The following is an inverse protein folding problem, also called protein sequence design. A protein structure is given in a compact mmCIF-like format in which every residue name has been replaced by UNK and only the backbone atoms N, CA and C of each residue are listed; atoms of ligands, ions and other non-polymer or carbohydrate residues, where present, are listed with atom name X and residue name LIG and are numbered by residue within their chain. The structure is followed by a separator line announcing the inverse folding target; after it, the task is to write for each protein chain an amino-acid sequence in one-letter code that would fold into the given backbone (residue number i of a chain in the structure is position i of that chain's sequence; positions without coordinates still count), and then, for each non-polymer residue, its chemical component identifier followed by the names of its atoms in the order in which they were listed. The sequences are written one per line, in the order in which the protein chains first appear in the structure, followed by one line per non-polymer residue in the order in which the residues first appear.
data_IF_825827936098
#
_entry.id   IF_825827936098
#
_cell.length_a   1.000
_cell.length_b   1.000
_cell.length_c   1.000
_cell.angle_alpha   90.00
_cell.angle_beta   90.00
_cell.angle_gamma   90.00
#
_symmetry.space_group_name_H-M   'P 1'
#
loop_
_entity.id
_entity.type
_entity.pdbx_description
1 polymer ?
#
# COMPACT_ATOMS: atom_id res chain seq x y z
N UNK A 1 -8.22 -9.62 8.08
CA UNK A 1 -7.60 -8.40 8.58
C UNK A 1 -6.31 -7.95 8.65
N UNK A 2 -5.73 -7.77 7.61
CA UNK A 2 -4.40 -6.79 7.44
C UNK A 2 -4.12 -5.57 8.38
N UNK A 3 -2.77 -5.59 8.80
CA UNK A 3 -2.04 -4.61 9.32
C UNK A 3 -1.74 -3.28 8.69
N UNK A 4 -2.11 -1.82 8.86
CA UNK A 4 -1.73 -1.03 7.56
C UNK A 4 -1.21 0.23 8.50
N UNK A 5 -0.25 1.05 7.81
CA UNK A 5 -0.16 2.44 8.53
C UNK A 5 -0.42 3.48 7.49
N UNK A 6 -1.71 3.83 8.05
CA UNK A 6 -2.10 5.29 7.30
C UNK A 6 -1.73 6.83 8.13
N UNK A 7 -1.54 7.44 7.23
CA UNK A 7 -1.37 9.01 7.19
C UNK A 7 -1.67 9.84 7.02
N UNK A 8 -2.53 10.89 7.08
CA UNK A 8 -3.06 11.64 6.24
C UNK A 8 -2.18 12.88 5.99
N UNK A 9 -1.88 13.38 4.70
CA UNK A 9 -1.10 14.27 4.67
C UNK A 9 -1.63 15.72 5.15
N UNK A 10 -2.64 15.87 5.56
CA UNK A 10 -3.11 17.06 6.03
C UNK A 10 -3.70 16.95 7.44
N UNK A 11 -3.15 17.63 8.78
CA UNK A 11 -3.57 17.46 9.56
C UNK A 11 -4.90 17.47 10.27
N UNK A 12 -5.86 16.94 10.79
CA UNK A 12 -7.07 16.48 11.18
C UNK A 12 -7.99 16.34 9.73
N UNK A 13 -7.50 15.42 8.85
CA UNK A 13 -8.15 14.85 8.04
C UNK A 13 -9.32 13.66 8.28
N UNK A 14 -10.24 13.86 8.11
CA UNK A 14 -11.40 12.29 8.62
C UNK A 14 -11.77 11.93 7.87
N UNK A 15 -12.01 10.36 8.03
CA UNK A 15 -12.99 9.34 6.28
C UNK A 15 -13.22 8.70 7.76
N UNK A 16 -14.20 8.36 7.73
CA UNK A 16 -14.76 7.21 8.00
C UNK A 16 -15.28 7.59 10.10
N UNK A 17 -15.33 8.50 10.28
CA UNK A 17 -15.39 8.75 11.58
C UNK A 17 -13.88 8.93 12.32
N UNK A 18 -12.93 8.78 11.63
CA UNK A 18 -11.46 8.47 11.98
C UNK A 18 -10.49 10.01 11.72
N UNK A 19 -10.70 10.80 12.31
CA UNK A 19 -9.57 11.77 12.28
C UNK A 19 -7.87 11.56 12.76
N UNK A 20 -7.50 11.56 11.03
CA UNK A 20 -5.91 10.87 10.83
C UNK A 20 -5.03 12.72 10.79
N UNK A 21 -3.73 12.42 11.37
CA UNK A 21 -2.80 13.37 11.56
C UNK A 21 -1.92 13.00 10.40
N UNK A 22 -0.82 14.12 10.28
CA UNK A 22 0.59 14.06 9.96
C UNK A 22 0.97 13.10 10.79
N UNK A 23 0.49 12.49 11.92
CA UNK A 23 1.44 11.16 13.02
C UNK A 23 0.71 9.72 11.98
N UNK A 24 1.71 8.76 11.51
CA UNK A 24 1.64 7.57 11.16
C UNK A 24 0.59 6.52 12.39
N UNK A 25 -0.44 6.36 12.15
CA UNK A 25 -1.06 5.41 12.59
C UNK A 25 -1.08 3.66 12.29
N UNK A 26 -1.32 2.57 13.57
CA UNK A 26 -0.93 1.66 12.63
C UNK A 26 -2.87 0.80 13.19
N UNK A 27 -3.08 0.76 12.17
CA UNK A 27 -4.89 0.02 12.15
C UNK A 27 -4.89 -1.21 11.53
N UNK A 28 -5.45 -2.24 12.34
CA UNK A 28 -5.99 -3.50 11.99
C UNK A 28 -7.07 -3.01 10.46
N UNK A 29 -7.35 -3.33 9.25
CA UNK A 29 -8.05 -3.00 8.69
C UNK A 29 -8.41 -4.18 7.74
N UNK A 30 -9.95 -4.77 6.83
CA UNK A 30 -9.80 -6.06 5.87
C UNK A 30 -8.87 -5.07 4.34
N UNK A 31 -9.49 -6.33 3.87
CA UNK A 31 -8.47 -5.98 2.27
C UNK A 31 -9.54 -4.89 1.53
N UNK A 32 -11.04 -5.09 1.62
CA UNK A 32 -11.90 -4.08 1.15
C UNK A 32 -11.77 -2.71 2.02
N UNK A 33 -11.41 -2.59 2.93
CA UNK A 33 -11.11 -1.50 3.65
C UNK A 33 -10.17 -0.94 3.23
N UNK A 34 -8.57 -1.56 2.84
CA UNK A 34 -7.84 -0.97 2.91
C UNK A 34 -7.62 -0.61 1.20
N UNK A 35 -8.19 -1.21 0.59
CA UNK A 35 -8.34 -0.59 -1.22
C UNK A 35 -9.07 0.66 -0.95
N UNK A 36 -10.02 1.21 -0.67
CA UNK A 36 -10.96 2.31 -0.19
C UNK A 36 -9.71 3.57 0.37
N UNK A 37 -9.64 3.24 1.44
CA UNK A 37 -8.42 4.02 2.04
C UNK A 37 -7.06 4.61 1.04
N UNK A 38 -6.75 3.28 0.68
CA UNK A 38 -5.24 3.82 -0.83
C UNK A 38 -6.02 4.11 -1.60
N UNK A 39 -7.50 4.28 -1.99
CA UNK A 39 -7.66 4.87 -3.14
C UNK A 39 -7.76 6.20 -2.79
N UNK A 40 -8.06 7.17 -2.09
CA UNK A 40 -7.60 8.36 -1.19
C UNK A 40 -6.36 9.03 -1.38
N UNK A 41 -5.99 9.68 -1.70
CA UNK A 41 -4.95 10.56 -2.02
C UNK A 41 -4.52 11.64 -0.90
N UNK A 42 -5.60 11.90 -0.09
CA UNK A 42 -4.92 12.54 1.12
C UNK A 42 -4.56 11.66 2.41
N UNK A 43 -4.67 10.48 1.84
CA UNK A 43 -4.04 9.41 2.83
C UNK A 43 -2.81 8.63 2.20
N UNK A 44 -1.67 8.58 3.06
CA UNK A 44 -0.88 7.41 3.10
C UNK A 44 -1.13 6.61 3.28
N UNK A 45 -1.66 5.62 2.84
CA UNK A 45 -1.86 3.96 2.76
C UNK A 45 -0.53 3.11 3.14
N UNK A 46 -0.03 2.40 3.86
CA UNK A 46 1.67 1.81 3.75
C UNK A 46 0.77 0.07 4.56
N UNK A 47 0.81 -0.77 3.67
CA UNK A 47 0.18 -1.96 3.89
C UNK A 47 1.43 -2.89 4.30
N UNK A 48 1.06 -3.25 6.09
CA UNK A 48 2.53 -3.73 6.92
C UNK A 48 2.05 -5.55 7.04
N UNK A 49 2.08 -5.73 5.38
CA UNK A 49 2.19 -7.01 5.16
C UNK A 49 3.74 -7.67 6.21
N UNK A 50 3.54 -8.45 7.25
CA UNK A 50 4.54 -9.27 7.70
C UNK A 50 5.00 -9.87 6.54
N UNK A 51 6.62 -9.49 6.55
CA UNK A 51 7.48 -9.98 5.57
C UNK A 51 7.00 -11.67 4.85
N UNK A 52 7.28 -10.44 3.26
CA UNK A 52 7.40 -10.84 2.05
C UNK A 52 8.46 -9.88 1.52
N UNK A 53 9.39 -9.78 1.24
CA UNK A 53 10.65 -9.28 0.82
C UNK A 53 10.01 -8.95 -0.94
N UNK A 54 9.51 -7.68 -1.38
CA UNK A 54 9.08 -7.73 -2.58
C UNK A 54 10.00 -8.02 -3.44
N UNK A 55 9.55 -8.81 -3.88
CA UNK A 55 10.23 -9.82 -5.35
C UNK A 55 10.27 -8.60 -6.20
N UNK A 56 11.51 -7.55 -6.58
CA UNK A 56 11.43 -7.28 -7.97
C UNK A 56 10.72 -8.26 -9.21
N UNK A 57 9.36 -7.18 -9.44
CA UNK A 57 8.85 -7.78 -10.65
C UNK A 57 9.96 -7.79 -11.66
N UNK A 58 9.76 -9.35 -11.63
CA UNK A 58 10.97 -9.06 -13.09
C UNK A 58 10.33 -8.59 -14.26
N UNK A 59 11.27 -7.76 -14.90
CA UNK A 59 10.15 -7.24 -16.12
C UNK A 59 10.33 -8.66 -16.87
N UNK A 60 9.09 -8.67 -18.11
CA UNK A 60 8.54 -9.48 -18.66
C UNK A 60 10.50 -10.30 -20.06
N UNK A 61 10.39 -11.07 -19.26
CA UNK A 61 11.47 -11.64 -20.15
C UNK A 61 11.53 -11.85 -21.48
N UNK A 62 11.19 -10.75 -22.23
CA UNK A 62 11.30 -10.94 -23.82
C UNK A 62 11.81 -12.64 -24.28
N UNK A 63 11.48 -13.42 -24.43
CA UNK A 63 11.92 -14.20 -25.79
C UNK A 63 12.58 -14.07 -26.93
N UNK A 64 13.68 -13.75 -26.83
CA UNK A 64 14.82 -13.40 -28.16
C UNK A 64 15.96 -14.19 -28.04
N UNK A 65 15.41 -14.93 -28.74
CA UNK A 65 16.56 -15.72 -29.81
C UNK A 65 17.99 -16.32 -29.21
N UNK A 66 18.00 -17.20 -29.17
CA UNK A 66 19.18 -18.49 -29.26
C UNK A 66 19.21 -18.20 -30.66
N UNK A 67 20.29 -17.34 -31.20
CA UNK A 67 20.67 -17.72 -32.64
C UNK A 67 22.18 -18.96 -32.34
N UNK A 68 21.68 -19.67 -32.39
CA UNK A 68 23.30 -20.75 -32.59
C UNK A 68 23.49 -20.13 -33.87
N UNK A 69 24.94 -19.91 -34.86
CA UNK A 69 26.04 -20.29 -35.70
C UNK A 69 27.05 -19.11 -35.29
#
# INVERSE_FOLDING_TARGET
MKKIRVTAKTPGYTVAGLTFGTTPRVLKVDSKTLVALAADPNLAVLALSAKTPATPSAAPATPKKKTVE
#
